data_IF_551899865828
#
_entry.id   IF_551899865828
#
_cell.length_a   1.000
_cell.length_b   1.000
_cell.length_c   1.000
_cell.angle_alpha   90.00
_cell.angle_beta   90.00
_cell.angle_gamma   90.00
#
_symmetry.space_group_name_H-M   'P 1'
#
loop_
_entity.id
_entity.type
_entity.pdbx_description
1 polymer ?
#
# COMPACT_ATOMS: atom_id res chain seq x y z
N UNK A 1 2.44 -9.04 -9.83
CA UNK A 1 2.45 -9.21 -8.58
C UNK A 1 3.79 -9.86 -7.92
N UNK A 2 4.91 -10.51 -8.65
CA UNK A 2 5.71 -11.32 -7.44
C UNK A 2 7.46 -10.46 -7.05
N UNK A 3 6.96 -9.35 -7.62
CA UNK A 3 8.39 -8.48 -7.36
C UNK A 3 8.77 -7.07 -6.94
N UNK A 4 7.77 -6.92 -5.98
CA UNK A 4 7.53 -6.12 -4.85
C UNK A 4 7.74 -6.22 -3.60
N UNK A 5 7.93 -7.48 -3.02
CA UNK A 5 8.28 -8.11 -2.22
C UNK A 5 9.72 -7.76 -1.91
N UNK A 6 10.58 -7.68 -2.72
CA UNK A 6 11.59 -7.48 -2.17
C UNK A 6 12.54 -5.97 -1.78
N UNK A 7 11.39 -5.12 -2.23
CA UNK A 7 11.91 -3.84 -1.91
C UNK A 7 11.42 -3.36 -0.52
N UNK A 8 10.41 -3.65 -0.08
CA UNK A 8 10.04 -3.24 1.37
C UNK A 8 11.45 -3.39 2.23
N UNK A 9 12.47 -4.60 2.09
CA UNK A 9 13.54 -4.41 2.78
C UNK A 9 14.52 -4.61 2.98
N UNK A 10 15.04 -3.53 1.75
CA UNK A 10 16.41 -3.24 1.03
C UNK A 10 17.01 -1.41 1.33
N UNK A 11 16.09 -0.87 2.32
CA UNK A 11 16.39 0.29 2.72
C UNK A 11 17.60 0.57 3.73
N UNK A 12 18.16 -0.52 4.14
CA UNK A 12 19.47 -0.56 5.77
C UNK A 12 20.52 -0.65 4.69
N UNK A 13 21.37 0.25 4.64
CA UNK A 13 23.14 -0.16 4.33
C UNK A 13 23.62 0.44 3.24
N UNK A 14 23.80 1.41 3.09
CA UNK A 14 24.84 2.39 2.37
C UNK A 14 25.94 2.80 2.90
N UNK A 15 27.25 2.38 3.63
CA UNK A 15 28.32 2.77 3.54
C UNK A 15 29.41 2.64 2.84
N UNK A 16 29.94 3.88 2.46
CA UNK A 16 31.12 4.29 1.22
C UNK A 16 32.12 3.56 1.33
N UNK A 17 33.22 3.21 0.83
CA UNK A 17 34.77 2.97 0.89
C UNK A 17 35.17 1.55 0.63
N UNK A 18 35.67 1.32 -0.34
CA UNK A 18 36.90 1.05 -0.05
C UNK A 18 37.63 -0.11 -1.51
N UNK A 19 38.16 -0.03 -2.48
CA UNK A 19 39.00 -0.80 -3.44
C UNK A 19 39.66 -2.14 -2.51
N UNK A 20 38.90 -3.36 -2.50
CA UNK A 20 39.91 -4.44 -2.40
C UNK A 20 38.91 -5.63 -2.25
N UNK A 21 39.69 -6.47 -3.27
CA UNK A 21 38.90 -7.36 -3.93
C UNK A 21 39.12 -8.41 -2.67
N UNK A 22 37.53 -9.03 -2.59
CA UNK A 22 37.45 -9.94 -2.41
C UNK A 22 35.99 -10.80 -2.56
N UNK A 23 35.91 -12.17 -3.64
CA UNK A 23 35.33 -12.93 -4.41
C UNK A 23 34.60 -13.77 -3.34
N UNK A 24 34.38 -13.88 -1.96
CA UNK A 24 33.85 -14.40 -1.32
C UNK A 24 32.21 -14.19 -0.72
N UNK A 25 31.96 -12.91 -0.71
CA UNK A 25 31.11 -12.35 0.29
C UNK A 25 29.57 -12.50 -0.63
N UNK A 26 29.51 -12.92 -2.04
CA UNK A 26 28.20 -12.97 -2.73
C UNK A 26 27.14 -14.08 -2.47
N UNK A 27 28.22 -14.81 -2.54
CA UNK A 27 27.35 -16.46 -1.67
C UNK A 27 26.61 -16.38 -0.47
N UNK A 28 27.04 -15.27 0.51
CA UNK A 28 26.38 -15.68 1.92
C UNK A 28 25.14 -14.39 1.91
N UNK A 29 25.18 -13.47 1.01
CA UNK A 29 24.20 -12.39 1.40
C UNK A 29 23.00 -13.17 0.47
N UNK A 30 23.82 -14.37 -0.89
CA UNK A 30 22.23 -14.02 -1.15
C UNK A 30 21.57 -15.40 -0.39
N UNK A 31 22.08 -16.38 0.01
CA UNK A 31 21.68 -16.95 1.29
C UNK A 31 21.39 -16.68 2.02
N UNK A 32 21.57 -14.94 2.84
CA UNK A 32 20.31 -14.96 3.77
C UNK A 32 19.62 -13.87 3.38
N UNK A 33 19.33 -13.30 2.22
CA UNK A 33 18.36 -12.63 1.46
C UNK A 33 17.26 -13.95 1.12
N UNK A 34 17.62 -15.13 0.65
CA UNK A 34 16.54 -16.12 0.42
C UNK A 34 15.60 -16.36 1.35
N UNK A 35 16.87 -17.03 2.72
CA UNK A 35 16.29 -17.03 3.95
C UNK A 35 15.23 -16.44 4.21
N UNK A 36 15.73 -15.01 4.47
CA UNK A 36 14.51 -13.96 4.93
C UNK A 36 13.49 -14.27 4.12
N UNK A 37 13.53 -14.27 3.11
CA UNK A 37 12.34 -14.26 2.01
C UNK A 37 11.23 -15.45 2.14
N UNK A 38 12.52 -16.86 2.55
CA UNK A 38 11.57 -18.08 2.90
C UNK A 38 10.63 -17.86 4.13
N UNK A 39 11.48 -17.33 5.23
CA UNK A 39 10.81 -16.83 6.81
C UNK A 39 9.79 -16.02 6.61
N UNK A 40 9.55 -14.98 5.48
CA UNK A 40 8.45 -14.00 5.63
C UNK A 40 7.64 -14.77 4.19
N UNK A 41 7.63 -16.02 3.84
CA UNK A 41 6.35 -16.93 2.89
C UNK A 41 6.11 -17.67 3.98
N UNK A 42 6.57 -17.94 4.87
CA UNK A 42 6.43 -19.22 6.53
C UNK A 42 5.37 -17.91 6.78
N UNK A 43 5.93 -16.96 7.28
CA UNK A 43 5.19 -16.35 8.56
C UNK A 43 3.88 -15.88 7.76
N UNK A 44 3.64 -15.27 6.19
CA UNK A 44 2.53 -14.93 5.91
C UNK A 44 1.95 -16.37 5.40
N UNK A 45 2.16 -17.66 5.78
CA UNK A 45 1.29 -18.54 5.11
C UNK A 45 0.63 -19.26 6.33
N UNK A 46 0.88 -18.02 7.47
CA UNK A 46 0.28 -19.29 8.77
C UNK A 46 -0.88 -18.47 9.05
N UNK A 47 -1.31 -16.88 8.41
CA UNK A 47 -2.32 -15.94 8.99
C UNK A 47 -3.78 -16.52 7.51
N UNK A 48 -4.24 -17.23 7.96
CA UNK A 48 -4.82 -17.85 6.89
C UNK A 48 -6.52 -18.03 7.86
N UNK A 49 -6.16 -18.03 8.86
CA UNK A 49 -7.19 -17.97 9.93
C UNK A 49 -8.31 -16.74 10.08
N UNK A 50 -9.39 -16.81 9.86
CA UNK A 50 -10.15 -15.26 9.93
C UNK A 50 -10.55 -15.30 11.74
N UNK A 51 -9.90 -13.82 11.67
CA UNK A 51 -10.20 -13.18 12.72
C UNK A 51 -11.12 -11.82 13.03
N UNK A 52 -12.08 -11.49 12.90
CA UNK A 52 -13.27 -10.66 12.89
C UNK A 52 -12.64 -9.68 13.90
N UNK A 53 -11.65 -9.39 14.72
CA UNK A 53 -11.37 -8.71 15.96
C UNK A 53 -9.45 -8.29 15.25
N UNK A 54 -9.17 -8.57 14.38
CA UNK A 54 -7.69 -8.26 13.86
C UNK A 54 -7.47 -6.71 14.21
N UNK A 55 -7.99 -6.13 13.78
CA UNK A 55 -8.22 -4.95 13.71
C UNK A 55 -8.11 -3.70 15.43
N UNK A 56 -8.41 -4.74 16.16
CA UNK A 56 -8.24 -4.68 17.67
C UNK A 56 -6.98 -4.82 18.43
N UNK A 57 -6.10 -5.17 17.55
CA UNK A 57 -4.75 -5.76 17.71
C UNK A 57 -3.42 -4.89 17.65
N UNK A 58 -3.72 -4.01 16.77
CA UNK A 58 -2.98 -2.30 17.44
C UNK A 58 -3.61 -1.31 16.82
N UNK A 59 -3.15 -0.11 17.42
CA UNK A 59 -3.69 0.92 17.11
C UNK A 59 -3.69 1.57 15.41
N UNK A 60 -2.44 1.05 14.70
CA UNK A 60 -2.22 1.11 13.47
C UNK A 60 -3.72 1.06 12.26
N UNK A 61 -4.44 0.40 12.79
CA UNK A 61 -5.34 -0.16 12.32
C UNK A 61 -6.75 1.08 12.58
N UNK A 62 -6.36 1.94 13.09
CA UNK A 62 -7.23 3.20 13.81
C UNK A 62 -7.75 3.54 11.87
N UNK A 63 -7.45 3.78 10.90
CA UNK A 63 -7.76 4.81 10.38
C UNK A 63 -8.94 3.68 8.99
N UNK A 64 -8.77 2.27 9.41
CA UNK A 64 -9.61 1.30 9.29
C UNK A 64 -10.94 0.83 10.03
N UNK A 65 -10.68 0.81 11.32
CA UNK A 65 -11.32 0.49 12.13
C UNK A 65 -12.84 0.45 12.09
N UNK A 66 -13.18 1.64 11.70
CA UNK A 66 -14.55 1.62 11.76
C UNK A 66 -15.07 0.89 10.52
N UNK A 67 -14.57 1.07 9.39
CA UNK A 67 -15.25 -0.04 8.59
C UNK A 67 -15.03 -1.75 8.75
N UNK A 68 -14.14 -1.88 9.48
CA UNK A 68 -13.49 -3.00 9.61
C UNK A 68 -14.57 -3.83 10.61
N UNK A 69 -15.05 -2.74 11.76
CA UNK A 69 -15.81 -3.13 12.42
C UNK A 69 -17.20 -3.80 12.47
N UNK A 70 -17.93 -3.79 11.23
CA UNK A 70 -18.94 -4.36 9.96
C UNK A 70 -18.69 -5.80 10.35
N UNK A 71 -18.00 -6.27 10.16
CA UNK A 71 -17.56 -7.77 9.72
C UNK A 71 -17.13 -8.18 10.98
N UNK A 72 -17.41 -7.68 12.43
CA UNK A 72 -16.45 -8.14 13.84
C UNK A 72 -17.45 -9.35 14.41
N UNK A 73 -18.83 -9.39 13.49
CA UNK A 73 -19.42 -10.27 14.00
C UNK A 73 -19.85 -11.54 13.41
N UNK A 74 -18.82 -11.81 12.52
CA UNK A 74 -18.36 -12.66 11.27
C UNK A 74 -17.56 -14.05 11.90
N UNK A 75 -18.38 -14.84 11.85
CA UNK A 75 -17.84 -15.73 12.67
C UNK A 75 -16.73 -17.03 11.68
N UNK A 76 -17.21 -16.63 10.10
CA UNK A 76 -16.44 -16.97 9.19
C UNK A 76 -15.90 -16.02 8.35
N UNK A 77 -15.20 -16.22 7.40
CA UNK A 77 -14.40 -15.39 6.48
C UNK A 77 -15.83 -15.08 5.70
N UNK A 78 -16.06 -13.67 5.48
CA UNK A 78 -16.74 -12.85 4.89
C UNK A 78 -16.76 -13.40 3.11
N UNK A 79 -17.65 -13.77 2.53
CA UNK A 79 -18.29 -13.77 1.53
C UNK A 79 -17.52 -12.47 0.28
N UNK A 80 -17.28 -12.62 -0.77
CA UNK A 80 -17.19 -11.46 -1.65
C UNK A 80 -18.10 -11.01 -1.86
N UNK A 81 -19.38 -11.44 -1.55
CA UNK A 81 -20.86 -10.81 -2.09
C UNK A 81 -21.52 -9.97 -0.94
N UNK A 82 -21.03 -10.57 0.65
CA UNK A 82 -20.88 -10.28 1.96
C UNK A 82 -19.96 -8.96 1.82
N UNK A 83 -18.75 -8.50 1.10
CA UNK A 83 -18.11 -7.83 0.99
C UNK A 83 -18.20 -6.55 0.55
N UNK A 84 -18.96 -6.93 -0.84
CA UNK A 84 -19.49 -6.28 -2.12
C UNK A 84 -21.02 -5.72 -0.96
N UNK A 85 -21.56 -5.94 -0.73
CA UNK A 85 -23.28 -5.43 0.32
C UNK A 85 -22.76 -4.62 1.24
N UNK A 86 -21.77 -5.37 2.29
CA UNK A 86 -20.87 -3.71 3.14
C UNK A 86 -20.53 -2.60 2.83
N UNK A 87 -19.47 -3.04 1.91
CA UNK A 87 -18.42 -1.95 1.84
C UNK A 87 -18.88 -1.21 0.25
N UNK A 88 -19.31 -1.52 -0.82
CA UNK A 88 -19.13 -0.28 -1.72
C UNK A 88 -20.14 0.52 -2.01
N UNK A 89 -21.31 0.89 -0.94
CA UNK A 89 -22.01 2.13 -0.50
C UNK A 89 -20.55 3.48 -0.66
N UNK A 90 -19.86 3.20 0.09
CA UNK A 90 -18.83 3.47 0.84
C UNK A 90 -17.57 3.77 -0.37
N UNK A 91 -16.94 2.78 -0.54
CA UNK A 91 -15.86 2.93 -1.49
C UNK A 91 -16.39 3.12 -3.38
N UNK A 92 -17.53 3.04 -3.52
CA UNK A 92 -18.23 3.57 -4.42
C UNK A 92 -17.77 2.47 -6.07
N UNK A 93 -17.99 1.37 -5.72
CA UNK A 93 -16.87 0.71 -6.28
C UNK A 93 -17.76 -0.80 -5.84
N UNK A 94 -17.61 -1.97 -6.85
CA UNK A 94 -18.04 -3.47 -6.68
C UNK A 94 -17.16 -3.65 -6.05
N UNK A 95 -17.52 -4.75 -5.80
CA UNK A 95 -16.16 -5.93 -5.28
C UNK A 95 -16.80 -7.61 -5.85
N UNK A 96 -16.07 -8.34 -6.66
CA UNK A 96 -16.32 -9.15 -7.35
C UNK A 96 -15.27 -10.33 -6.97
N UNK A 97 -15.98 -11.46 -6.82
CA UNK A 97 -14.88 -12.70 -7.26
C UNK A 97 -14.09 -12.63 -8.49
N UNK A 98 -12.93 -12.73 -8.62
CA UNK A 98 -11.95 -12.71 -9.66
C UNK A 98 -12.01 -14.23 -10.60
N UNK A 99 -12.28 -13.94 -11.54
CA UNK A 99 -12.65 -15.79 -12.48
C UNK A 99 -11.56 -16.14 -12.40
N UNK A 100 -11.11 -17.48 -11.90
CA UNK A 100 -10.25 -18.46 -12.17
C UNK A 100 -9.35 -18.34 -13.42
N UNK A 101 -7.88 -17.57 -12.62
CA UNK A 101 -6.99 -17.78 -14.26
C UNK A 101 -6.61 -19.00 -15.13
N UNK A 102 -7.34 -19.03 -16.60
CA UNK A 102 -6.90 -19.99 -17.60
C UNK A 102 -5.88 -20.94 -17.00
N UNK A 103 -6.10 -22.24 -17.04
CA UNK A 103 -4.21 -23.22 -16.68
C UNK A 103 -3.87 -22.76 -17.86
N UNK A 104 -2.63 -22.05 -18.19
CA UNK A 104 -1.93 -21.41 -18.88
C UNK A 104 -1.31 -23.41 -19.55
N UNK A 105 -1.26 -23.76 -20.79
CA UNK A 105 -0.70 -24.89 -21.42
C UNK A 105 0.62 -24.46 -21.49
N UNK A 106 1.68 -25.57 -21.02
CA UNK A 106 3.41 -25.19 -21.86
C UNK A 106 3.36 -25.29 -23.06
N UNK A 107 4.25 -24.27 -23.69
CA UNK A 107 4.43 -23.77 -25.08
C UNK A 107 3.00 -22.87 -25.86
N UNK A 108 2.05 -22.63 -25.51
CA UNK A 108 1.36 -21.29 -26.37
C UNK A 108 1.98 -19.79 -26.28
N UNK A 109 1.88 -19.58 -27.26
CA UNK A 109 1.79 -17.75 -27.81
C UNK A 109 1.33 -17.07 -26.80
N UNK A 110 2.02 -16.13 -26.40
CA UNK A 110 1.23 -15.19 -25.46
C UNK A 110 0.12 -14.70 -26.46
N UNK A 111 -1.05 -14.84 -26.23
CA UNK A 111 -2.33 -14.22 -27.02
C UNK A 111 -2.33 -12.82 -26.51
N UNK A 112 -2.66 -12.30 -27.32
CA UNK A 112 -3.31 -10.43 -27.08
C UNK A 112 -4.04 -10.34 -26.04
N UNK A 113 -3.25 -9.51 -25.19
CA UNK A 113 -4.06 -9.41 -24.07
C UNK A 113 -5.26 -7.97 -24.31
N UNK A 114 -6.40 -8.48 -24.35
CA UNK A 114 -7.22 -7.72 -24.12
C UNK A 114 -7.32 -6.35 -22.93
N UNK A 115 -6.92 -4.75 -23.29
CA UNK A 115 -6.24 -3.84 -22.29
C UNK A 115 -7.86 -4.11 -21.37
N UNK A 116 -9.15 -4.06 -21.88
CA UNK A 116 -10.20 -3.90 -20.68
C UNK A 116 -10.05 -5.07 -19.72
N UNK A 117 -9.27 -6.24 -20.12
CA UNK A 117 -9.34 -7.61 -19.14
C UNK A 117 -8.22 -6.68 -18.05
N UNK A 118 -7.23 -5.71 -18.11
CA UNK A 118 -6.30 -5.46 -16.71
C UNK A 118 -7.14 -4.82 -16.12
N UNK A 119 -6.22 -5.11 -14.40
CA UNK A 119 -7.24 -4.80 -13.52
C UNK A 119 -7.38 -3.55 -13.33
N UNK A 120 -6.91 -2.62 -13.67
CA UNK A 120 -7.09 -1.35 -13.35
C UNK A 120 -7.94 -0.85 -14.34
N UNK A 121 -8.37 -1.52 -15.33
CA UNK A 121 -9.44 -1.08 -16.51
C UNK A 121 -10.76 -1.52 -16.22
N UNK A 122 -10.87 -2.80 -15.14
CA UNK A 122 -11.72 -3.05 -14.74
C UNK A 122 -12.68 -2.07 -13.64
N UNK A 123 -11.13 -1.79 -12.83
CA UNK A 123 -11.48 -0.69 -11.64
C UNK A 123 -12.24 0.71 -12.23
N UNK A 124 -11.24 1.06 -13.42
CA UNK A 124 -11.92 2.67 -13.86
C UNK A 124 -12.76 2.72 -14.52
N UNK A 125 -13.03 1.53 -15.42
CA UNK A 125 -14.27 1.50 -16.80
C UNK A 125 -15.16 0.77 -16.45
N UNK A 126 -15.25 -0.28 -15.51
CA UNK A 126 -16.19 -1.12 -15.41
C UNK A 126 -16.86 -1.10 -13.73
N UNK A 127 -16.13 -0.63 -12.81
CA UNK A 127 -16.33 -0.45 -11.60
C UNK A 127 -16.45 -1.01 -10.48
N UNK A 128 -15.60 -2.20 -10.72
CA UNK A 128 -15.14 -3.28 -9.52
C UNK A 128 -13.75 -3.85 -9.62
N UNK A 129 -13.76 -3.82 -8.61
CA UNK A 129 -12.55 -4.55 -7.95
C UNK A 129 -12.40 -6.12 -7.31
N UNK A 130 -11.33 -6.94 -8.75
CA UNK A 130 -11.36 -8.11 -8.52
C UNK A 130 -11.02 -9.45 -7.39
N UNK A 131 -11.55 -9.40 -6.34
CA UNK A 131 -11.47 -10.15 -5.41
C UNK A 131 -11.19 -11.14 -5.23
N UNK A 132 -10.53 -12.08 -4.20
CA UNK A 132 -10.39 -13.74 -4.15
C UNK A 132 -10.87 -13.76 -2.45
N UNK A 133 -12.07 -14.97 -2.63
CA UNK A 133 -12.14 -15.09 -1.25
C UNK A 133 -11.18 -15.55 -0.48
N UNK A 134 -11.53 -15.36 1.51
CA UNK A 134 -10.59 -15.99 2.11
C UNK A 134 -9.43 -15.25 1.75
N UNK A 135 -9.15 -14.06 1.45
CA UNK A 135 -7.51 -13.84 0.90
C UNK A 135 -7.66 -11.83 2.11
N UNK A 136 -6.43 -12.14 3.11
CA UNK A 136 -6.20 -11.13 3.91
C UNK A 136 -5.91 -9.64 2.86
N UNK A 137 -5.09 -10.17 2.32
CA UNK A 137 -5.11 -8.88 0.77
C UNK A 137 -5.93 -8.44 0.39
N UNK A 138 -6.96 -8.99 -0.29
CA UNK A 138 -8.05 -8.71 -0.93
C UNK A 138 -9.05 -7.82 0.30
N UNK A 139 -9.17 -8.42 1.24
CA UNK A 139 -10.34 -7.60 2.11
C UNK A 139 -9.59 -6.58 2.76
N UNK A 140 -8.30 -6.55 3.11
CA UNK A 140 -8.20 -5.28 3.65
C UNK A 140 -7.66 -4.45 2.34
N UNK A 141 -7.29 -4.79 1.06
CA UNK A 141 -7.58 -3.43 -0.11
C UNK A 141 -9.23 -3.43 -0.32
N UNK A 142 -10.14 -3.86 0.26
CA UNK A 142 -11.31 -3.69 0.13
C UNK A 142 -11.63 -2.12 0.95
N UNK A 143 -11.29 -3.08 3.07
CA UNK A 143 -11.62 -1.80 3.67
C UNK A 143 -10.64 -0.80 3.50
N UNK A 144 -9.85 -0.60 2.78
CA UNK A 144 -8.83 0.62 2.53
C UNK A 144 -9.74 1.76 1.25
N UNK A 145 -10.54 0.74 0.43
CA UNK A 145 -11.07 0.91 -0.74
C UNK A 145 -12.29 2.49 -0.39
N UNK A 146 -13.05 1.49 0.94
CA UNK A 146 -14.03 2.02 1.77
C UNK A 146 -13.65 3.02 2.53
N UNK A 147 -12.54 3.23 3.23
CA UNK A 147 -12.33 4.24 3.82
C UNK A 147 -11.14 5.51 3.09
N UNK A 148 -10.65 5.38 1.99
CA UNK A 148 -10.40 6.75 1.17
C UNK A 148 -10.17 6.42 -0.50
N UNK A 149 -11.83 6.24 -0.91
CA UNK A 149 -12.25 5.87 -2.40
C UNK A 149 -12.09 7.27 -2.99
N UNK A 150 -11.75 8.48 -2.75
CA UNK A 150 -11.15 9.00 -4.04
C UNK A 150 -9.88 8.87 -3.89
N UNK A 151 -9.08 8.30 -3.25
CA UNK A 151 -7.68 8.25 -2.95
C UNK A 151 -7.67 6.80 -4.20
N UNK A 152 -8.29 6.13 -3.86
CA UNK A 152 -8.26 4.94 -4.35
C UNK A 152 -8.59 4.95 -6.35
N UNK A 153 -9.99 5.99 -6.23
CA UNK A 153 -10.23 6.12 -7.30
C UNK A 153 -9.47 7.00 -8.49
N UNK A 154 -8.76 7.89 -8.04
CA UNK A 154 -7.11 8.87 -8.53
C UNK A 154 -6.01 7.83 -9.01
N UNK A 155 -5.80 7.04 -7.76
CA UNK A 155 -4.68 6.09 -8.32
C UNK A 155 -4.99 5.09 -9.03
N UNK A 156 -5.98 4.40 -9.20
CA UNK A 156 -6.50 3.69 -10.64
C UNK A 156 -6.79 3.98 -12.20
N UNK A 157 -7.31 5.10 -11.81
CA UNK A 157 -7.72 6.26 -12.97
C UNK A 157 -5.93 6.67 -13.61
N UNK A 158 -5.29 6.89 -12.53
CA UNK A 158 -3.95 7.28 -13.17
C UNK A 158 -2.92 5.61 -13.81
N UNK A 159 -3.16 4.65 -12.79
CA UNK A 159 -2.43 3.59 -13.15
C UNK A 159 -3.01 3.31 -14.92
N UNK A 160 -4.30 3.19 -15.35
CA UNK A 160 -5.40 2.83 -16.40
C UNK A 160 -4.27 3.71 -17.21
N UNK A 161 -4.53 4.95 -17.20
CA UNK A 161 -4.19 6.31 -18.14
C UNK A 161 -2.28 5.48 -18.35
N UNK A 162 -1.57 5.77 -17.68
CA UNK A 162 -0.28 5.32 -17.80
C UNK A 162 0.03 3.83 -18.46
N UNK A 163 -0.97 2.91 -17.98
CA UNK A 163 -1.60 1.60 -18.85
C UNK A 163 -1.55 1.87 -20.59
N UNK A 164 -2.57 2.44 -20.62
CA UNK A 164 -3.25 2.90 -22.23
C UNK A 164 -2.39 3.94 -22.80
N UNK A 165 -1.26 4.72 -22.36
CA UNK A 165 -0.43 5.32 -23.18
C UNK A 165 0.55 4.81 -23.66
N UNK A 166 0.90 2.98 -22.66
CA UNK A 166 2.05 1.96 -23.10
C UNK A 166 1.30 1.04 -24.29
N UNK A 167 0.00 1.38 -24.77
CA UNK A 167 -0.51 0.10 -25.25
C UNK A 167 -0.43 0.66 -26.45
N UNK A 168 -0.86 2.16 -26.57
CA UNK A 168 -0.83 2.70 -27.99
C UNK A 168 -1.95 1.83 -28.70
N UNK A 169 -2.26 2.29 -29.84
CA UNK A 169 -3.54 1.50 -30.88
C UNK A 169 -3.08 0.19 -31.58
N UNK A 170 -1.91 -0.28 -31.23
CA UNK A 170 -1.05 -1.02 -32.50
C UNK A 170 -0.56 -2.04 -31.29
N UNK A 171 -0.66 -2.07 -30.15
CA UNK A 171 0.32 -2.80 -29.36
C UNK A 171 -1.00 -4.32 -29.01
N UNK A 172 -0.68 -5.15 -29.25
CA UNK A 172 -1.10 -6.33 -29.04
C UNK A 172 -0.67 -7.04 -27.56
N UNK A 173 0.40 -6.64 -26.94
CA UNK A 173 1.28 -7.38 -25.95
C UNK A 173 1.41 -6.58 -24.97
N UNK A 174 1.44 -6.88 -23.73
CA UNK A 174 1.74 -6.36 -22.76
C UNK A 174 3.22 -5.88 -22.55
N UNK A 175 3.83 -4.38 -22.50
CA UNK A 175 5.06 -4.53 -21.78
C UNK A 175 5.46 -5.62 -20.50
N UNK A 176 6.73 -5.78 -21.05
CA UNK A 176 7.68 -6.91 -20.04
C UNK A 176 7.80 -6.24 -18.62
N UNK A 177 7.86 -4.62 -18.61
CA UNK A 177 8.30 -4.09 -17.17
C UNK A 177 7.12 -2.60 -17.23
N UNK A 178 7.15 -2.77 -15.84
CA UNK A 178 6.64 -1.64 -15.78
C UNK A 178 7.68 -0.14 -15.91
N UNK A 179 6.53 0.81 -16.09
CA UNK A 179 7.34 2.07 -15.97
C UNK A 179 7.62 2.71 -14.38
N UNK A 180 8.59 3.30 -13.84
CA UNK A 180 8.88 3.71 -12.69
C UNK A 180 7.47 4.69 -12.10
N UNK A 181 6.80 5.51 -12.86
CA UNK A 181 5.55 5.80 -12.55
C UNK A 181 4.31 5.12 -11.97
N UNK A 182 4.86 3.24 -12.61
CA UNK A 182 3.48 2.19 -12.47
C UNK A 182 3.98 1.35 -11.26
N UNK A 183 5.43 1.70 -11.19
CA UNK A 183 6.31 1.04 -9.44
C UNK A 183 6.13 1.83 -8.66
N UNK A 184 5.73 3.48 -9.14
CA UNK A 184 5.65 4.21 -8.07
C UNK A 184 3.87 4.34 -7.03
N UNK A 185 3.32 4.47 -8.47
CA UNK A 185 1.74 4.11 -8.05
C UNK A 185 1.43 2.58 -7.42
N UNK A 186 2.06 1.41 -7.53
CA UNK A 186 1.81 0.31 -6.90
C UNK A 186 2.56 0.19 -5.42
N UNK A 187 3.21 1.62 -5.32
CA UNK A 187 4.22 1.11 -3.75
C UNK A 187 3.68 2.26 -3.08
N UNK A 188 3.12 2.99 -3.36
CA UNK A 188 1.78 3.65 -3.27
C UNK A 188 0.50 3.04 -2.27
N UNK A 189 0.00 2.49 -3.69
CA UNK A 189 -1.11 1.42 -2.85
C UNK A 189 -0.82 0.24 -1.98
N UNK A 190 0.43 -0.14 -2.12
CA UNK A 190 0.68 -1.39 -1.33
C UNK A 190 0.88 -1.08 -0.08
N UNK A 191 2.52 0.03 -0.25
CA UNK A 191 3.48 0.09 1.39
C UNK A 191 3.30 1.34 1.77
N UNK A 192 2.34 2.52 1.60
CA UNK A 192 2.21 3.60 1.97
C UNK A 192 1.88 3.96 3.20
N UNK A 193 2.86 5.06 4.03
CA UNK A 193 1.92 5.64 5.46
C UNK A 193 1.44 7.05 4.90
N UNK A 194 0.59 7.69 4.72
CA UNK A 194 0.18 9.09 4.48
C UNK A 194 0.43 9.80 6.12
N UNK A 195 1.20 10.85 5.86
CA UNK A 195 1.69 11.55 7.15
C UNK A 195 0.78 13.43 6.82
N UNK A 196 -0.32 13.65 7.44
CA UNK A 196 -1.34 14.70 7.38
C UNK A 196 -0.13 16.19 8.12
N UNK A 197 0.51 16.90 7.52
CA UNK A 197 1.10 17.90 8.69
C UNK A 197 0.12 19.41 8.32
N UNK A 198 0.14 20.21 9.67
CA UNK A 198 0.16 21.51 9.15
C UNK A 198 1.25 21.84 8.47
N UNK A 199 0.99 23.31 7.30
CA UNK A 199 1.38 23.61 6.47
C UNK A 199 2.50 24.11 6.79
N UNK A 200 2.68 24.88 8.06
CA UNK A 200 3.87 25.92 8.58
C UNK A 200 4.66 24.72 8.95
N UNK A 201 4.76 23.10 8.95
CA UNK A 201 5.51 22.26 9.76
C UNK A 201 6.17 21.26 8.62
N UNK A 202 5.19 21.49 7.67
CA UNK A 202 5.80 20.82 6.49
C UNK A 202 7.19 20.09 5.70
N UNK A 203 8.03 21.35 5.88
CA UNK A 203 9.13 21.90 5.61
C UNK A 203 10.26 20.84 6.49
N UNK A 204 9.98 21.22 7.85
CA UNK A 204 10.49 20.46 8.75
C UNK A 204 10.59 19.16 8.60
N UNK A 205 9.31 18.63 8.60
CA UNK A 205 8.85 17.27 8.48
C UNK A 205 9.62 16.47 7.44
N UNK A 206 9.34 17.38 6.31
CA UNK A 206 10.53 17.11 5.08
C UNK A 206 12.07 16.43 4.94
N UNK A 207 12.46 17.97 5.90
CA UNK A 207 14.37 17.75 6.05
C UNK A 207 14.29 16.85 7.18
N UNK A 208 13.26 16.12 7.94
CA UNK A 208 13.93 14.84 9.04
C UNK A 208 13.61 14.20 8.26
N UNK A 209 12.74 13.53 7.45
CA UNK A 209 12.56 12.27 6.35
C UNK A 209 13.81 12.16 5.66
N UNK A 210 14.01 13.38 4.67
CA UNK A 210 15.54 13.36 4.33
C UNK A 210 16.57 12.80 4.99
N UNK A 211 16.57 13.19 6.16
CA UNK A 211 17.78 12.95 7.35
C UNK A 211 17.57 11.59 7.63
N UNK A 212 16.45 11.30 7.69
CA UNK A 212 16.07 9.77 8.25
C UNK A 212 16.43 10.33 9.82
N UNK A 213 15.86 11.46 10.35
CA UNK A 213 15.69 11.59 11.60
C UNK A 213 14.20 11.02 12.00
N UNK A 214 13.95 10.05 12.70
CA UNK A 214 12.25 9.30 12.49
C UNK A 214 11.74 10.32 14.24
N UNK A 215 13.06 10.49 15.15
CA UNK A 215 12.65 11.31 16.59
C UNK A 215 12.08 12.44 16.31
N UNK A 216 12.28 13.53 15.14
CA UNK A 216 11.76 14.50 14.58
C UNK A 216 10.26 14.62 14.38
N UNK A 217 10.02 13.28 13.32
CA UNK A 217 8.60 13.47 13.09
C UNK A 217 7.75 12.49 14.08
N UNK A 218 8.26 12.02 15.12
CA UNK A 218 7.67 11.01 16.52
C UNK A 218 7.15 12.46 17.53
N UNK A 219 7.82 13.41 17.25
CA UNK A 219 7.89 14.36 18.11
C UNK A 219 6.32 15.35 17.41
N UNK A 220 6.39 15.53 15.93
CA UNK A 220 5.43 16.20 15.58
C UNK A 220 4.15 15.44 15.68
N UNK A 221 4.72 14.24 15.63
CA UNK A 221 2.77 13.31 15.40
C UNK A 221 2.62 13.68 17.06
N UNK A 222 3.05 13.42 18.03
CA UNK A 222 3.06 13.70 19.50
C UNK A 222 2.25 14.59 19.82
N UNK A 223 2.98 15.89 19.47
CA UNK A 223 2.64 17.13 19.44
C UNK A 223 1.27 17.97 19.08
N UNK A 224 0.54 16.54 17.96
CA UNK A 224 -0.48 16.90 17.10
C UNK A 224 -0.39 17.78 16.02
N UNK A 225 0.92 18.22 15.65
CA UNK A 225 1.44 18.62 14.39
C UNK A 225 1.96 17.89 13.77
N UNK A 226 1.16 16.69 13.28
CA UNK A 226 1.34 15.69 12.28
C UNK A 226 0.46 14.58 12.89
N UNK A 227 -0.84 13.77 11.60
CA UNK A 227 -0.65 12.69 12.15
C UNK A 227 -0.78 11.77 10.99
N UNK A 228 -0.56 10.58 11.50
CA UNK A 228 0.06 9.49 10.43
C UNK A 228 -0.97 8.16 10.09
N UNK A 229 -1.04 8.17 9.00
CA UNK A 229 -2.24 7.36 8.64
C UNK A 229 -1.66 5.93 7.74
N UNK A 230 -2.04 4.35 8.03
CA UNK A 230 -1.98 3.27 7.19
C UNK A 230 -2.91 3.51 5.84
N UNK A 231 -1.96 3.88 4.40
CA UNK A 231 -2.85 3.37 3.18
C UNK A 231 -2.81 2.63 2.67
N UNK A 232 -1.27 1.77 2.24
CA UNK A 232 -0.94 0.90 1.96
C UNK A 232 -1.97 -0.31 2.50
N UNK A 233 -2.44 -1.13 1.65
CA UNK A 233 -3.28 -2.25 1.97
C UNK A 233 -2.39 -3.52 2.75
N UNK A 234 -0.93 -3.86 1.63
CA UNK A 234 -0.09 -4.68 2.50
C UNK A 234 0.90 -4.44 3.42
N UNK A 235 0.90 -3.06 3.98
CA UNK A 235 1.30 -2.85 5.23
C UNK A 235 0.33 -3.36 6.11
N UNK A 236 -0.86 -3.15 6.37
CA UNK A 236 -1.65 -3.79 7.18
C UNK A 236 -1.97 -5.35 7.30
N UNK A 237 -1.88 -6.11 5.95
CA UNK A 237 -1.10 -7.49 6.07
C UNK A 237 -0.49 -7.74 7.47
N UNK A 238 0.70 -6.72 6.43
CA UNK A 238 1.99 -7.16 7.53
C UNK A 238 1.77 -7.27 8.98
N UNK A 239 0.78 -6.57 9.27
CA UNK A 239 0.46 -6.25 10.74
C UNK A 239 -0.25 -7.21 11.93
N UNK A 240 -1.13 -8.18 11.04
CA UNK A 240 -1.33 -9.69 11.25
C UNK A 240 -0.63 -10.96 12.28
N UNK A 241 0.82 -10.89 11.47
CA UNK A 241 1.50 -11.91 11.99
C UNK A 241 1.92 -11.92 13.61
N UNK A 242 1.97 -12.58 14.33
CA UNK A 242 2.47 -12.31 15.68
C UNK A 242 3.85 -13.36 15.00
N UNK A 243 5.25 -12.77 15.96
CA UNK A 243 5.69 -11.31 16.69
C UNK A 243 5.43 -10.41 14.91
N UNK A 244 5.43 -9.15 15.13
CA UNK A 244 5.49 -8.84 14.12
C UNK A 244 6.67 -8.23 13.55
N UNK A 245 7.20 -8.60 11.93
CA UNK A 245 8.10 -7.75 11.25
C UNK A 245 8.72 -6.53 11.80
N UNK A 246 9.69 -5.72 12.15
CA UNK A 246 10.06 -4.55 11.44
C UNK A 246 10.01 -4.21 9.94
N UNK A 247 9.12 -3.54 9.68
CA UNK A 247 8.66 -2.94 8.21
C UNK A 247 8.77 -1.66 8.21
N UNK A 248 9.69 -0.97 7.10
CA UNK A 248 9.13 0.74 6.66
C UNK A 248 7.54 0.76 5.70
N UNK A 249 7.15 1.92 5.44
CA UNK A 249 6.19 2.26 4.96
C UNK A 249 6.77 3.65 3.75
N UNK A 250 6.36 3.12 2.84
CA UNK A 250 6.56 4.91 2.05
C UNK A 250 5.89 6.23 2.64
N UNK A 251 6.75 7.18 2.49
CA UNK A 251 5.83 8.37 3.00
C UNK A 251 4.95 9.31 1.96
N UNK A 252 3.85 9.51 2.11
CA UNK A 252 3.33 10.41 1.32
C UNK A 252 2.79 11.54 1.98
N UNK A 253 3.89 12.64 2.32
CA UNK A 253 3.51 14.04 2.96
C UNK A 253 2.93 14.88 2.54
N UNK A 254 1.89 14.57 2.98
CA UNK A 254 0.21 15.88 2.50
C UNK A 254 0.33 16.86 3.92
N UNK A 255 0.90 18.62 2.93
CA UNK A 255 0.66 19.21 3.89
C UNK A 255 -0.78 19.74 3.50
N UNK A 256 -1.94 20.04 5.10
CA UNK A 256 -2.87 20.90 4.94
C UNK A 256 -2.75 22.43 5.37
N UNK A 257 -3.74 23.04 4.88
CA UNK A 257 -4.20 24.70 4.94
C UNK A 257 -4.41 24.41 6.61
N UNK A 258 -3.95 25.35 7.46
CA UNK A 258 -4.74 25.50 8.47
C UNK A 258 -4.41 23.82 9.65
N UNK A 259 -4.87 24.49 10.99
CA UNK A 259 -4.89 23.12 11.82
C UNK A 259 -5.72 21.97 11.70
N UNK A 260 -5.09 20.68 11.58
CA UNK A 260 -5.38 19.57 11.55
C UNK A 260 -6.73 19.07 12.30
N UNK A 261 -7.90 18.63 11.98
CA UNK A 261 -8.74 18.22 12.76
C UNK A 261 -8.70 17.29 14.09
N UNK A 262 -9.50 17.11 14.53
CA UNK A 262 -9.51 16.89 15.93
C UNK A 262 -9.72 15.35 15.92
N UNK A 263 -11.09 15.13 15.23
CA UNK A 263 -12.02 13.94 15.04
C UNK A 263 -11.04 13.36 14.03
N UNK A 264 -11.16 11.68 14.36
CA UNK A 264 -10.78 10.64 13.19
C UNK A 264 -11.12 10.55 11.71
N UNK A 265 -12.55 11.10 11.65
CA UNK A 265 -13.35 10.69 10.70
C UNK A 265 -12.97 11.93 9.46
N UNK A 266 -12.93 12.91 9.85
CA UNK A 266 -12.11 14.48 9.72
C UNK A 266 -10.88 14.26 9.16
N UNK A 267 -9.88 13.79 9.62
CA UNK A 267 -8.45 13.46 9.93
C UNK A 267 -8.75 12.32 8.31
N UNK A 268 -9.16 11.21 8.44
CA UNK A 268 -9.28 10.56 7.20
C UNK A 268 -10.47 11.11 6.01
N UNK A 269 -11.24 11.59 5.85
CA UNK A 269 -11.66 12.43 4.62
C UNK A 269 -10.39 13.86 4.31
N UNK A 270 -9.86 14.42 5.28
CA UNK A 270 -8.88 15.02 4.93
C UNK A 270 -7.96 14.67 4.12
N UNK A 271 -6.98 13.32 4.68
CA UNK A 271 -6.12 12.31 3.71
C UNK A 271 -6.55 12.05 2.59
N UNK A 272 -7.85 11.29 2.50
CA UNK A 272 -8.42 11.01 1.38
C UNK A 272 -8.26 12.22 0.08
N UNK A 273 -9.05 12.93 0.35
CA UNK A 273 -9.09 14.54 -0.76
C UNK A 273 -7.71 15.09 -0.95
N UNK A 274 -6.77 15.51 0.06
CA UNK A 274 -5.21 15.68 -0.52
C UNK A 274 -4.70 14.54 -0.76
N UNK A 275 -4.69 13.66 -0.73
CA UNK A 275 -3.43 12.54 -1.13
C UNK A 275 -4.23 11.81 -2.86
N UNK A 276 -6.05 11.87 -2.72
CA UNK A 276 -6.63 12.38 -4.15
C UNK A 276 -5.96 13.55 -5.00
N UNK A 277 -6.20 14.60 -4.31
CA UNK A 277 -5.46 15.78 -5.34
C UNK A 277 -4.07 15.90 -5.64
N UNK A 278 -3.51 15.22 -4.91
CA UNK A 278 -1.29 14.95 -4.92
C UNK A 278 -1.38 13.64 -6.28
N UNK A 279 -2.26 12.43 -6.11
CA UNK A 279 -2.23 11.61 -7.12
C UNK A 279 -2.50 11.93 -8.30
N UNK A 280 -3.47 13.48 -8.30
CA UNK A 280 -3.77 13.84 -10.19
C UNK A 280 -2.23 14.56 -10.38
N UNK A 281 -1.41 14.83 -9.87
CA UNK A 281 -0.43 15.98 -10.27
C UNK A 281 0.52 14.92 -10.87
N UNK A 282 0.99 14.97 -12.20
CA UNK A 282 2.52 14.66 -12.98
C UNK A 282 3.51 13.67 -12.03
N UNK A 283 3.92 14.69 -11.71
CA UNK A 283 5.05 14.90 -11.24
C UNK A 283 4.98 14.04 -9.51
N UNK A 284 4.33 13.81 -8.98
CA UNK A 284 3.71 13.09 -7.78
C UNK A 284 4.25 11.56 -7.70
N UNK A 285 4.74 11.19 -6.82
CA UNK A 285 4.72 9.61 -6.89
C UNK A 285 5.41 8.49 -8.25
N UNK A 286 6.04 9.60 -9.49
CA UNK A 286 6.33 8.92 -10.03
C UNK A 286 7.54 8.61 -10.18
N UNK A 287 8.55 8.84 -9.09
CA UNK A 287 9.63 8.16 -9.45
C UNK A 287 9.98 7.45 -7.50
N UNK A 288 10.11 6.38 -7.73
CA UNK A 288 10.14 5.94 -6.57
C UNK A 288 11.56 5.74 -6.09
N UNK A 289 12.54 6.18 -6.26
CA UNK A 289 13.49 6.17 -5.50
C UNK A 289 13.98 7.81 -5.21
N UNK A 290 12.86 8.30 -4.71
CA UNK A 290 13.03 9.55 -4.60
C UNK A 290 11.88 9.36 -2.85
N UNK A 291 11.21 8.71 -2.61
CA UNK A 291 10.47 8.10 -1.97
C UNK A 291 11.22 7.95 -0.25
N UNK A 292 10.53 8.96 0.50
CA UNK A 292 11.47 8.42 2.00
C UNK A 292 10.51 7.59 2.55
N UNK A 293 11.03 7.25 3.51
CA UNK A 293 10.17 5.81 4.28
C UNK A 293 10.42 6.39 6.06
N UNK A 294 9.24 5.60 6.81
CA UNK A 294 9.25 5.85 7.85
C UNK A 294 8.65 3.88 8.95
N UNK A 295 9.44 3.75 9.60
CA UNK A 295 8.89 2.44 10.49
C UNK A 295 7.80 2.53 10.78
N UNK A 296 6.77 1.14 10.58
CA UNK A 296 5.50 0.92 10.97
C UNK A 296 5.81 0.47 12.47
N UNK A 297 5.49 1.47 13.28
CA UNK A 297 5.87 1.24 14.74
C UNK A 297 4.70 2.34 15.36
N UNK A 298 3.95 1.55 16.28
CA UNK A 298 3.19 2.10 17.08
C UNK A 298 3.82 3.32 17.84
N UNK A 299 4.74 3.51 18.79
CA UNK A 299 5.93 4.29 18.90
C UNK A 299 6.25 5.71 18.68
N UNK A 300 6.28 4.97 17.27
CA UNK A 300 6.34 6.47 16.18
C UNK A 300 5.00 7.12 15.57
N UNK A 301 4.06 6.29 15.11
CA UNK A 301 3.07 6.44 14.77
C UNK A 301 1.83 7.10 15.28
N UNK A 302 1.85 6.67 16.00
CA UNK A 302 0.34 7.03 17.38
C UNK A 302 1.02 7.86 18.40
N UNK A 303 -0.05 8.94 18.69
CA UNK A 303 0.16 9.70 19.48
C UNK A 303 0.58 8.92 20.87
N UNK A 304 1.10 9.06 22.00
CA UNK A 304 0.82 8.52 23.04
C UNK A 304 -0.32 8.89 23.98
N UNK A 305 -1.04 8.03 24.02
CA UNK A 305 -2.76 8.57 24.86
C UNK A 305 -2.39 8.69 26.81
#
# INVERSE_FOLDING_TARGET
MGRLRGWLGAAAGGEQGDEGQDQGDGEATHAAHASADAARRSTLGRVSAWDPRFFRKSPLYWPIQRVAACFEGALEWPTVEAVDEALSGAAGVHFRQQPPKPRRGRGRRREPVDPSSLYDARIHVEGWVPTRPSSWHDFLNALVWATFPASKRALHARQHRAMAARLGDTSKTLPDRRTREQDGLALLDEGSLLLLVDAGRASKIATALEARDVSVVRNEITGGGAVALVFGHALYESLLPEPRLSIWGMVALLPCPGPLPLDDLSRIRLADTRLAEAITTPESFSRPETFRSLPLEEGVLCASG
#
